data_IF_026452218209
#
_entry.id   IF_026452218209
#
_cell.length_a   1.000
_cell.length_b   1.000
_cell.length_c   1.000
_cell.angle_alpha   90.00
_cell.angle_beta   90.00
_cell.angle_gamma   90.00
#
_symmetry.space_group_name_H-M   'P 1'
#
loop_
_entity.id
_entity.type
_entity.pdbx_description
1 polymer ?
#
# COMPACT_ATOMS: atom_id res chain seq x y z
N UNK A 1 -24.53 -5.93 16.65
CA UNK A 1 -23.26 -6.29 16.76
C UNK A 1 -22.68 -7.90 16.46
N UNK A 2 -22.07 -7.77 15.65
CA UNK A 2 -21.73 -9.58 15.12
C UNK A 2 -20.64 -9.35 16.21
N UNK A 3 -20.29 -10.39 16.85
CA UNK A 3 -19.47 -10.02 17.95
C UNK A 3 -18.17 -11.42 17.00
N UNK A 4 -17.05 -10.70 15.95
CA UNK A 4 -16.05 -11.64 15.49
C UNK A 4 -15.16 -11.76 16.58
N UNK A 5 -15.46 -13.09 16.17
CA UNK A 5 -14.45 -14.26 17.53
C UNK A 5 -13.40 -14.14 16.67
N UNK A 6 -11.80 -13.92 17.63
CA UNK A 6 -10.46 -13.73 17.57
C UNK A 6 -9.90 -14.96 16.75
N UNK A 7 -10.81 -15.91 16.76
CA UNK A 7 -10.60 -16.94 15.56
C UNK A 7 -11.17 -16.74 14.02
N UNK A 8 -11.97 -15.72 13.71
CA UNK A 8 -12.45 -15.66 12.27
C UNK A 8 -11.04 -14.85 12.08
N UNK A 9 -10.08 -14.19 12.58
CA UNK A 9 -9.32 -13.57 12.08
C UNK A 9 -7.97 -14.23 11.43
N UNK A 10 -7.99 -15.42 12.30
CA UNK A 10 -6.52 -16.19 11.81
C UNK A 10 -6.26 -15.99 10.49
N UNK A 11 -4.71 -15.90 10.45
CA UNK A 11 -3.66 -15.62 9.08
C UNK A 11 -2.62 -16.89 9.26
N UNK A 12 -3.11 -18.34 8.97
CA UNK A 12 -1.56 -18.60 9.13
C UNK A 12 -0.35 -18.87 8.64
N UNK A 13 -1.03 -18.46 7.45
CA UNK A 13 0.28 -17.87 6.08
C UNK A 13 0.91 -16.56 6.36
N UNK A 14 0.94 -15.77 7.68
CA UNK A 14 1.74 -15.09 7.89
C UNK A 14 3.22 -15.14 7.79
N UNK A 15 3.66 -16.23 7.75
CA UNK A 15 5.24 -17.00 8.40
C UNK A 15 5.94 -16.56 6.68
N UNK A 16 4.74 -16.50 5.80
CA UNK A 16 5.16 -16.63 4.06
C UNK A 16 5.98 -15.07 3.84
N UNK A 17 5.25 -13.94 4.41
CA UNK A 17 5.37 -12.34 4.23
C UNK A 17 5.33 -12.00 5.87
N UNK A 18 5.93 -11.89 7.07
CA UNK A 18 5.97 -11.70 8.15
C UNK A 18 6.04 -10.83 8.41
N UNK A 19 4.57 -9.58 7.81
CA UNK A 19 4.38 -8.21 8.45
C UNK A 19 3.67 -8.30 9.67
N UNK A 20 3.26 -7.38 10.14
CA UNK A 20 2.51 -7.14 11.29
C UNK A 20 0.73 -7.43 10.46
N UNK A 21 -0.49 -7.22 11.27
CA UNK A 21 -0.46 -8.22 12.81
C UNK A 21 -0.45 -9.61 12.41
N UNK A 22 0.65 -10.01 11.54
CA UNK A 22 1.00 -11.67 11.31
C UNK A 22 -0.33 -12.53 11.57
N UNK A 23 -0.48 -13.17 12.15
CA UNK A 23 -1.45 -14.35 12.40
C UNK A 23 -2.80 -13.53 12.46
N UNK A 24 -3.54 -12.22 13.00
CA UNK A 24 -4.24 -12.24 13.20
C UNK A 24 -4.89 -10.92 12.50
N UNK A 25 -5.52 -10.62 11.67
CA UNK A 25 -6.08 -9.72 10.55
C UNK A 25 -7.22 -9.26 10.51
N UNK A 26 -7.35 -8.87 11.68
CA UNK A 26 -8.96 -7.81 11.21
C UNK A 26 -8.97 -7.42 10.21
N UNK A 27 -10.34 -7.31 9.68
CA UNK A 27 -10.71 -6.64 8.44
C UNK A 27 -12.21 -5.54 8.66
N UNK A 28 -12.18 -4.86 8.17
CA UNK A 28 -13.09 -3.24 8.25
C UNK A 28 -13.45 -3.12 6.72
N UNK A 29 -14.71 -3.50 6.52
CA UNK A 29 -15.37 -3.44 5.15
C UNK A 29 -16.13 -1.85 5.31
N UNK A 30 -16.44 -1.34 4.46
CA UNK A 30 -17.03 -0.06 4.09
C UNK A 30 -17.20 0.25 2.73
N UNK A 31 -18.77 0.72 2.91
CA UNK A 31 -19.31 0.85 1.23
C UNK A 31 -18.70 2.13 0.90
N UNK A 32 -18.26 2.94 -0.14
CA UNK A 32 -17.60 4.03 -0.78
C UNK A 32 -18.33 4.70 -1.68
N UNK A 33 -18.92 3.86 -2.07
CA UNK A 33 -20.15 4.12 -2.99
C UNK A 33 -21.42 3.01 -2.71
N UNK A 34 -22.91 3.66 -3.17
CA UNK A 34 -23.73 2.98 -2.47
C UNK A 34 -24.11 1.94 -3.65
N UNK A 35 -24.59 0.36 -3.10
CA UNK A 35 -24.63 -0.89 -3.67
C UNK A 35 -23.56 -0.65 -4.89
N UNK A 36 -22.46 -0.09 -5.12
CA UNK A 36 -21.27 -0.03 -6.65
C UNK A 36 -20.37 -0.49 -5.88
N UNK A 37 -19.86 0.19 -4.87
CA UNK A 37 -18.22 -0.26 -4.72
C UNK A 37 -18.45 -0.12 -2.83
N UNK A 38 -17.07 -1.29 -2.50
CA UNK A 38 -16.67 -1.25 -1.12
C UNK A 38 -14.91 -1.92 -0.85
N UNK A 39 -14.91 -1.36 -0.38
CA UNK A 39 -13.47 -1.28 0.05
C UNK A 39 -13.02 -2.30 1.20
N UNK A 40 -12.49 -3.10 1.56
CA UNK A 40 -11.90 -4.04 2.67
C UNK A 40 -10.35 -3.69 2.79
N UNK A 41 -10.17 -3.13 4.48
CA UNK A 41 -8.91 -2.80 4.44
C UNK A 41 -8.68 -3.93 5.89
N UNK A 42 -7.42 -3.90 5.75
CA UNK A 42 -6.62 -4.80 6.81
C UNK A 42 -5.31 -4.05 7.74
N UNK A 43 -4.97 -3.95 8.69
CA UNK A 43 -3.44 -3.23 8.66
C UNK A 43 -2.11 -4.34 8.12
N UNK A 44 -1.20 -3.76 7.72
CA UNK A 44 0.03 -3.80 7.24
C UNK A 44 1.25 -3.37 7.66
N UNK A 45 2.27 -3.67 8.36
CA UNK A 45 3.35 -3.12 8.47
C UNK A 45 4.70 -3.69 9.08
N UNK A 46 5.84 -3.15 9.13
CA UNK A 46 6.88 -3.78 10.19
C UNK A 46 6.98 -2.77 11.22
N UNK A 47 7.80 -3.31 12.13
CA UNK A 47 7.79 -2.43 13.80
C UNK A 47 6.94 -1.58 14.14
N UNK A 48 5.23 -1.97 13.92
CA UNK A 48 4.20 -1.03 13.79
C UNK A 48 4.12 0.33 13.04
N UNK A 49 5.26 0.40 11.81
CA UNK A 49 5.04 1.04 11.12
C UNK A 49 3.55 0.69 10.26
N UNK A 50 2.28 0.33 10.87
CA UNK A 50 1.49 -0.19 10.30
C UNK A 50 0.68 0.83 9.40
N UNK A 51 0.07 0.44 8.36
CA UNK A 51 -0.28 1.47 7.34
C UNK A 51 -1.89 0.63 6.92
N UNK A 52 -3.24 0.80 6.11
CA UNK A 52 -4.12 0.27 6.10
C UNK A 52 -3.72 -0.27 4.69
N UNK A 53 -3.62 -2.21 4.27
CA UNK A 53 -3.72 -2.52 2.86
C UNK A 53 -4.86 -2.66 2.75
N UNK A 54 -5.44 -2.74 1.72
CA UNK A 54 -7.24 -2.64 1.13
C UNK A 54 -6.99 -3.11 -0.13
N UNK A 55 -8.56 -4.16 -0.60
CA UNK A 55 -9.03 -5.01 -1.42
C UNK A 55 -10.14 -4.06 -1.37
N UNK A 56 -10.61 -3.29 -3.27
CA UNK A 56 -11.99 -2.87 -3.70
C UNK A 56 -12.90 -4.10 -4.24
N UNK A 57 -13.57 -3.95 -3.73
CA UNK A 57 -14.81 -4.98 -4.65
C UNK A 57 -15.75 -3.89 -5.49
N UNK A 58 -15.76 -4.13 -6.70
CA UNK A 58 -17.02 -3.90 -7.46
C UNK A 58 -17.80 -4.82 -8.11
N UNK A 59 -19.42 -4.27 -7.92
CA UNK A 59 -20.62 -4.69 -8.27
C UNK A 59 -20.53 -4.26 -9.89
N UNK A 60 -20.38 -5.80 -10.44
CA UNK A 60 -20.77 -5.51 -12.19
C UNK A 60 -22.15 -5.62 -12.59
N UNK A 61 -22.48 -4.89 -13.61
CA UNK A 61 -23.32 -4.50 -14.35
C UNK A 61 -24.84 -5.80 -15.08
N UNK A 62 -24.33 -7.03 -15.02
CA UNK A 62 -24.61 -7.99 -15.22
C UNK A 62 -24.66 -9.05 -13.97
N UNK A 63 -24.53 -8.49 -13.00
CA UNK A 63 -24.68 -9.38 -11.85
C UNK A 63 -22.99 -9.82 -11.45
N UNK A 64 -22.96 -10.36 -10.36
CA UNK A 64 -21.51 -10.60 -9.73
C UNK A 64 -20.61 -9.56 -9.03
N UNK A 65 -19.39 -9.96 -8.56
CA UNK A 65 -18.73 -8.95 -8.05
C UNK A 65 -16.95 -9.27 -8.46
N UNK A 66 -16.19 -7.82 -8.72
CA UNK A 66 -14.69 -8.09 -9.06
C UNK A 66 -14.43 -7.16 -7.61
N UNK A 67 -13.13 -8.19 -7.36
CA UNK A 67 -12.40 -7.74 -6.35
C UNK A 67 -10.56 -7.97 -6.65
N UNK A 68 -10.79 -6.52 -6.50
CA UNK A 68 -9.40 -5.86 -6.86
C UNK A 68 -8.17 -5.64 -6.12
N UNK A 69 -6.92 -6.18 -6.13
CA UNK A 69 -5.96 -6.00 -4.82
C UNK A 69 -6.32 -6.85 -3.56
N UNK A 70 -7.03 -8.25 -3.88
CA UNK A 70 -7.18 -9.08 -2.72
C UNK A 70 -6.35 -9.02 -1.15
N UNK A 71 -6.93 -8.92 -0.12
CA UNK A 71 -6.35 -8.92 1.10
C UNK A 71 -6.60 -10.44 1.72
N UNK A 72 -5.69 -10.55 2.95
CA UNK A 72 -6.19 -11.72 3.70
C UNK A 72 -7.32 -12.34 3.49
N UNK A 73 -7.55 -13.58 3.32
CA UNK A 73 -8.99 -13.96 3.06
C UNK A 73 -9.13 -15.11 4.51
N UNK A 74 -9.62 -13.67 5.32
CA UNK A 74 -9.29 -14.49 6.75
C UNK A 74 -10.93 -14.73 6.94
N UNK A 75 -11.47 -15.69 7.18
CA UNK A 75 -12.58 -16.55 8.07
C UNK A 75 -13.48 -14.97 7.84
N UNK A 76 -13.25 -13.81 9.15
CA UNK A 76 -14.12 -12.47 8.45
C UNK A 76 -14.30 -11.90 7.45
N UNK A 77 -13.32 -11.50 7.04
CA UNK A 77 -13.16 -10.90 5.69
C UNK A 77 -14.02 -11.37 4.69
N UNK A 78 -13.86 -12.95 4.52
CA UNK A 78 -14.76 -14.01 3.63
C UNK A 78 -16.39 -14.04 3.83
N UNK A 79 -16.54 -14.02 5.17
CA UNK A 79 -18.18 -13.81 5.84
C UNK A 79 -18.61 -12.54 5.33
N UNK A 80 -18.14 -11.72 5.12
CA UNK A 80 -18.21 -10.10 5.22
C UNK A 80 -18.15 -9.65 3.39
N UNK A 81 -17.94 -10.46 2.90
CA UNK A 81 -17.27 -10.68 0.91
C UNK A 81 -18.84 -11.45 0.55
N UNK A 82 -19.26 -12.75 1.42
CA UNK A 82 -20.43 -13.72 0.94
C UNK A 82 -21.53 -13.15 1.62
N UNK A 83 -21.71 -11.83 2.47
CA UNK A 83 -23.09 -11.34 2.80
C UNK A 83 -23.02 -10.37 1.29
N UNK A 84 -21.96 -9.91 0.40
CA UNK A 84 -22.42 -9.28 -0.90
C UNK A 84 -22.27 -10.33 -1.99
N UNK A 85 -21.75 -10.80 -2.49
CA UNK A 85 -22.21 -11.93 -2.41
C UNK A 85 -23.79 -12.49 -3.02
N UNK A 86 -24.38 -13.34 -1.81
CA UNK A 86 -25.91 -13.42 -1.34
C UNK A 86 -26.66 -12.06 -1.90
N UNK A 87 -25.97 -10.74 -2.50
CA UNK A 87 -27.32 -9.96 -2.61
C UNK A 87 -26.86 -9.58 -4.34
N UNK A 88 -25.36 -9.83 -4.35
CA UNK A 88 -24.85 -8.91 -5.98
C UNK A 88 -24.58 -10.35 -6.53
N UNK A 89 -24.02 -11.55 -6.15
CA UNK A 89 -23.96 -13.01 -7.09
C UNK A 89 -22.47 -12.92 -7.21
N UNK A 90 -22.02 -13.78 -6.98
CA UNK A 90 -20.80 -14.35 -6.63
C UNK A 90 -19.81 -13.35 -7.31
N UNK A 91 -18.65 -13.84 -6.58
CA UNK A 91 -17.08 -12.95 -7.33
C UNK A 91 -16.88 -13.91 -8.32
N UNK A 92 -17.09 -12.81 -9.57
CA UNK A 92 -16.25 -13.85 -10.75
C UNK A 92 -15.25 -13.37 -11.22
N UNK A 93 -14.54 -12.27 -10.75
CA UNK A 93 -13.12 -12.09 -10.87
C UNK A 93 -12.14 -11.64 -9.87
N UNK A 94 -11.36 -11.96 -10.11
CA UNK A 94 -10.12 -11.13 -8.82
C UNK A 94 -8.92 -10.91 -9.25
N UNK A 95 -7.89 -9.77 -8.91
CA UNK A 95 -7.31 -8.56 -9.87
C UNK A 95 -6.47 -8.69 -9.49
N UNK A 96 -4.88 -8.97 -9.32
CA UNK A 96 -3.48 -8.85 -9.05
C UNK A 96 -3.03 -8.04 -10.21
N UNK A 97 -3.47 -6.53 -9.67
CA UNK A 97 -2.44 -5.40 -10.25
C UNK A 97 -0.98 -5.19 -10.36
N UNK A 98 -0.56 -5.53 -9.29
CA UNK A 98 1.13 -5.07 -9.96
C UNK A 98 1.88 -6.62 -9.60
N UNK A 99 3.39 -6.67 -10.33
CA UNK A 99 4.21 -7.40 -9.97
C UNK A 99 5.15 -7.33 -8.98
N UNK A 100 5.76 -5.98 -8.19
CA UNK A 100 6.38 -6.12 -7.10
C UNK A 100 5.74 -5.98 -6.14
N UNK A 101 4.53 -5.36 -5.41
CA UNK A 101 4.16 -5.31 -4.22
C UNK A 101 3.91 -7.19 -3.51
N UNK A 102 4.75 -7.22 -3.47
CA UNK A 102 4.94 -9.19 -2.53
C UNK A 102 3.65 -9.14 -1.85
N UNK A 103 3.36 -8.28 -0.69
CA UNK A 103 2.30 -7.67 0.33
C UNK A 103 0.84 -7.93 -1.01
N UNK A 104 0.64 -7.67 -2.03
CA UNK A 104 -0.59 -7.66 -2.81
C UNK A 104 -0.15 -9.16 -3.18
N UNK A 105 0.27 -9.46 -3.56
CA UNK A 105 0.40 -11.12 -3.95
C UNK A 105 0.65 -11.99 -2.89
N UNK A 106 1.05 -11.93 -1.64
CA UNK A 106 0.75 -13.16 -1.06
C UNK A 106 -0.75 -13.49 -0.81
N UNK A 107 -1.58 -12.98 -1.04
CA UNK A 107 -2.98 -13.40 -0.49
C UNK A 107 -3.66 -13.64 -1.90
N UNK A 108 -3.08 -13.49 -3.22
CA UNK A 108 -4.06 -13.60 -4.10
C UNK A 108 -4.44 -15.78 -4.26
N UNK A 109 -3.25 -16.34 -3.99
CA UNK A 109 -3.74 -17.91 -4.23
C UNK A 109 -4.25 -18.40 -3.12
N UNK A 110 -4.25 -18.09 -1.84
CA UNK A 110 -5.39 -18.21 -0.45
C UNK A 110 -6.89 -17.84 -0.66
N UNK A 111 -6.59 -16.32 -1.64
CA UNK A 111 -8.10 -15.90 -2.12
C UNK A 111 -8.37 -16.75 -2.92
N UNK A 112 -7.83 -17.07 -4.08
CA UNK A 112 -8.16 -17.86 -5.06
C UNK A 112 -9.24 -18.90 -4.96
N UNK A 113 -8.46 -19.79 -3.28
CA UNK A 113 -9.07 -21.29 -3.05
C UNK A 113 -10.18 -20.71 -2.02
N UNK A 114 -10.52 -19.89 -2.46
CA UNK A 114 -11.45 -19.66 -1.29
C UNK A 114 -12.73 -18.79 -2.23
N UNK A 115 -12.06 -18.78 -3.40
CA UNK A 115 -13.64 -18.15 -4.87
C UNK A 115 -12.97 -19.15 -5.67
N UNK A 116 -13.63 -20.58 -5.62
CA UNK A 116 -12.53 -21.69 -6.89
C UNK A 116 -12.94 -21.13 -7.89
N UNK A 117 -14.75 -20.25 -7.71
CA UNK A 117 -15.04 -20.07 -9.40
C UNK A 117 -14.86 -18.69 -10.11
N UNK A 118 -13.90 -17.82 -9.60
CA UNK A 118 -13.51 -16.98 -9.93
C UNK A 118 -12.66 -16.73 -11.47
N UNK A 119 -12.30 -15.98 -12.01
CA UNK A 119 -11.18 -15.89 -12.76
C UNK A 119 -10.32 -14.52 -12.29
N UNK A 120 -9.18 -15.02 -12.74
CA UNK A 120 -7.82 -14.69 -11.79
C UNK A 120 -7.08 -13.74 -13.01
N UNK A 121 -7.29 -12.56 -12.90
CA UNK A 121 -6.36 -11.37 -13.91
C UNK A 121 -5.11 -10.91 -13.23
N UNK A 122 -4.12 -11.09 -13.97
CA UNK A 122 -2.50 -11.16 -12.85
C UNK A 122 -1.93 -9.63 -13.99
N UNK A 123 -1.47 -9.13 -13.15
CA UNK A 123 -0.32 -8.13 -14.10
C UNK A 123 0.71 -9.19 -14.74
N UNK A 124 0.91 -8.82 -16.35
CA UNK A 124 2.12 -10.08 -16.69
C UNK A 124 2.93 -10.54 -16.24
N UNK A 125 3.61 -9.21 -15.85
CA UNK A 125 5.56 -9.35 -15.28
C UNK A 125 5.71 -10.10 -13.86
N UNK A 126 5.19 -10.73 -13.29
CA UNK A 126 5.20 -11.30 -12.29
C UNK A 126 6.36 -12.77 -12.27
N UNK A 127 7.18 -11.69 -11.29
CA UNK A 127 8.11 -12.89 -10.73
C UNK A 127 7.57 -13.12 -8.96
N UNK A 128 9.32 -13.66 -8.49
CA UNK A 128 9.03 -13.89 -6.92
C UNK A 128 10.66 -14.06 -6.78
N UNK A 129 10.80 -13.71 -4.80
CA UNK A 129 12.14 -13.99 -4.60
C UNK A 129 12.28 -14.94 -3.71
N UNK A 130 13.19 -15.52 -3.34
CA UNK A 130 14.99 -15.27 -3.88
C UNK A 130 14.90 -15.90 -5.39
N UNK A 131 13.64 -17.14 -6.10
CA UNK A 131 14.17 -17.98 -7.18
C UNK A 131 12.63 -17.53 -7.61
N UNK A 132 12.81 -17.21 -9.12
CA UNK A 132 11.92 -16.66 -9.93
C UNK A 132 11.11 -18.49 -10.38
N UNK A 133 9.90 -17.87 -9.47
CA UNK A 133 8.69 -19.32 -9.87
C UNK A 133 7.78 -19.13 -10.25
N UNK A 134 6.99 -20.13 -11.22
CA UNK A 134 5.77 -19.58 -11.77
C UNK A 134 4.67 -19.54 -10.58
N UNK A 135 3.65 -18.41 -11.25
CA UNK A 135 2.74 -18.64 -10.38
C UNK A 135 1.62 -19.51 -9.56
N UNK A 136 1.92 -20.67 -10.30
CA UNK A 136 1.09 -21.77 -9.83
C UNK A 136 1.85 -22.96 -9.23
N UNK A 137 3.24 -22.53 -8.91
CA UNK A 137 3.73 -23.00 -7.35
C UNK A 137 3.37 -21.95 -6.00
N UNK A 138 3.18 -20.80 -6.83
CA UNK A 138 3.02 -20.22 -5.46
C UNK A 138 1.59 -20.13 -5.29
N UNK A 139 0.74 -20.77 -5.60
CA UNK A 139 -1.05 -21.61 -5.32
C UNK A 139 -1.99 -20.68 -6.36
N UNK A 140 -1.59 -20.01 -7.15
CA UNK A 140 -2.24 -19.40 -7.87
C UNK A 140 -2.89 -20.27 -9.54
N UNK A 141 -4.18 -20.34 -9.14
CA UNK A 141 -4.62 -21.60 -9.94
C UNK A 141 -3.81 -21.79 -11.70
N UNK A 142 -3.54 -22.23 -12.50
CA UNK A 142 -2.88 -22.23 -13.65
C UNK A 142 -4.52 -21.89 -14.59
N UNK A 143 -5.36 -22.79 -14.73
CA UNK A 143 -6.60 -23.03 -15.47
C UNK A 143 -7.21 -21.79 -15.42
N UNK A 144 -7.36 -21.25 -14.29
CA UNK A 144 -8.56 -19.65 -14.49
C UNK A 144 -7.55 -18.74 -14.20
N UNK A 145 -6.25 -18.69 -14.24
CA UNK A 145 -5.78 -17.48 -14.70
C UNK A 145 -5.27 -16.45 -15.75
N UNK A 146 -5.51 -15.28 -16.07
CA UNK A 146 -5.16 -14.63 -17.29
C UNK A 146 -4.07 -13.64 -17.05
N UNK A 147 -3.83 -13.13 -18.19
CA UNK A 147 -2.96 -11.55 -17.99
C UNK A 147 -3.47 -10.79 -18.79
N UNK A 148 -2.82 -9.39 -18.31
CA UNK A 148 -4.22 -7.98 -18.33
C UNK A 148 -3.24 -7.63 -19.40
N UNK A 149 -2.78 -7.97 -20.34
CA UNK A 149 -2.24 -7.85 -21.47
C UNK A 149 -2.87 -6.84 -22.90
N UNK A 150 -3.32 -5.81 -21.71
CA UNK A 150 -4.48 -4.81 -22.73
C UNK A 150 -5.52 -5.06 -23.69
N UNK A 151 -6.03 -6.00 -23.62
CA UNK A 151 -7.36 -6.73 -24.57
C UNK A 151 -8.76 -7.21 -24.11
N UNK A 152 -9.22 -6.88 -25.17
CA UNK A 152 -11.05 -6.66 -25.28
C UNK A 152 -11.71 -8.30 -24.91
N UNK A 153 -11.35 -8.38 -23.19
CA UNK A 153 -12.10 -9.89 -22.51
C UNK A 153 -13.60 -9.04 -22.38
N UNK A 154 -13.61 -10.01 -21.61
CA UNK A 154 -15.62 -9.50 -20.65
C UNK A 154 -14.65 -8.50 -19.58
N UNK A 155 -13.92 -7.86 -19.05
CA UNK A 155 -13.88 -7.16 -18.08
C UNK A 155 -13.36 -5.78 -19.27
N UNK A 156 -13.56 -5.95 -20.46
CA UNK A 156 -13.61 -4.32 -21.31
C UNK A 156 -14.90 -3.91 -21.62
N UNK A 157 -15.88 -4.64 -21.20
CA UNK A 157 -17.16 -3.99 -20.65
C UNK A 157 -17.59 -2.81 -20.14
N UNK A 158 -16.76 -3.15 -19.01
CA UNK A 158 -17.47 -2.03 -17.91
C UNK A 158 -15.85 -1.70 -17.36
N UNK A 159 -14.59 -1.79 -17.54
CA UNK A 159 -13.11 -1.15 -17.17
C UNK A 159 -12.53 -1.41 -18.69
N UNK A 160 -11.55 0.25 -17.85
CA UNK A 160 -10.59 0.07 -19.08
C UNK A 160 -9.19 0.12 -17.95
N UNK A 161 -7.92 -0.58 -18.56
CA UNK A 161 -6.87 -0.50 -18.01
C UNK A 161 -5.63 0.44 -18.72
N UNK A 162 -4.45 0.13 -17.79
CA UNK A 162 -3.25 1.35 -18.32
C UNK A 162 -2.00 0.38 -17.60
N UNK A 163 -1.41 -0.38 -18.19
CA UNK A 163 0.02 -0.82 -17.55
C UNK A 163 1.07 0.36 -17.32
N UNK A 164 1.54 0.37 -16.16
CA UNK A 164 2.64 1.29 -15.65
C UNK A 164 3.95 -0.02 -15.22
N UNK A 165 5.25 0.27 -16.78
CA UNK A 165 6.10 -0.79 -16.63
C UNK A 165 5.89 -2.08 -17.70
N UNK A 166 6.65 -2.64 -17.85
CA UNK A 166 8.09 -3.56 -16.66
C UNK A 166 8.90 -1.98 -15.88
N UNK A 167 9.41 -1.22 -14.98
CA UNK A 167 10.18 -1.28 -14.92
C UNK A 167 11.58 -1.38 -13.96
N UNK A 168 12.16 -1.93 -14.95
CA UNK A 168 13.57 -2.74 -14.31
C UNK A 168 14.33 -2.29 -12.66
N UNK A 169 13.99 -2.34 -11.59
CA UNK A 169 14.22 -2.42 -10.94
C UNK A 169 15.75 -3.43 -10.12
N UNK A 170 16.25 -4.27 -11.06
CA UNK A 170 17.12 -5.39 -10.74
C UNK A 170 16.60 -7.13 -10.44
N UNK A 171 16.23 -7.33 -8.55
CA UNK A 171 16.17 -8.34 -8.74
C UNK A 171 14.50 -8.87 -9.58
N UNK A 172 13.83 -7.67 -9.74
CA UNK A 172 12.53 -7.75 -10.28
C UNK A 172 11.99 -6.57 -10.79
N UNK A 173 11.09 -6.64 -11.78
CA UNK A 173 10.33 -5.51 -12.09
C UNK A 173 9.38 -5.22 -11.31
N UNK A 174 9.41 -3.59 -11.48
CA UNK A 174 8.05 -2.96 -11.02
C UNK A 174 6.74 -3.18 -11.69
N UNK A 175 5.70 -2.90 -11.92
CA UNK A 175 4.59 -2.91 -12.20
C UNK A 175 3.30 -2.65 -11.96
N UNK A 176 2.37 -2.10 -12.40
CA UNK A 176 1.16 -1.59 -11.65
C UNK A 176 0.06 -1.53 -13.23
N UNK A 177 -1.13 -2.24 -12.73
CA UNK A 177 -1.92 -2.02 -13.75
C UNK A 177 -3.77 -0.86 -12.86
N UNK A 178 -3.55 0.17 -13.57
CA UNK A 178 -4.77 1.03 -13.32
C UNK A 178 -6.11 0.64 -13.66
N UNK A 179 -6.82 0.01 -12.76
CA UNK A 179 -8.22 -0.17 -13.63
C UNK A 179 -9.21 1.12 -13.26
N UNK A 180 -9.39 1.48 -14.28
CA UNK A 180 -10.93 2.47 -14.14
C UNK A 180 -12.17 1.57 -14.82
N UNK A 181 -12.98 1.86 -13.54
CA UNK A 181 -14.54 1.37 -13.77
C UNK A 181 -15.40 2.51 -13.69
N UNK A 182 -16.22 2.24 -15.84
CA UNK A 182 -16.63 3.35 -16.01
C UNK A 182 -18.01 3.67 -15.36
N UNK A 183 -18.87 2.94 -14.93
CA UNK A 183 -19.95 3.07 -14.70
C UNK A 183 -19.94 3.92 -12.81
N UNK A 184 -18.89 3.53 -12.25
CA UNK A 184 -18.31 4.26 -11.09
C UNK A 184 -18.08 5.46 -11.20
N UNK A 185 -17.51 5.85 -12.04
CA UNK A 185 -16.50 6.56 -12.49
C UNK A 185 -15.10 6.60 -11.93
N UNK A 186 -14.05 5.19 -11.32
CA UNK A 186 -13.42 5.34 -9.97
C UNK A 186 -11.89 4.23 -11.04
N UNK A 187 -10.90 5.51 -10.46
CA UNK A 187 -9.95 4.88 -10.75
C UNK A 187 -9.27 4.15 -9.66
N UNK A 188 -9.21 2.75 -9.90
CA UNK A 188 -8.10 1.72 -9.06
C UNK A 188 -6.87 2.05 -9.39
N UNK A 189 -6.17 2.23 -8.24
CA UNK A 189 -4.50 2.27 -8.34
C UNK A 189 -4.14 1.33 -7.12
N UNK A 190 -2.77 0.75 -7.25
CA UNK A 190 -2.38 0.36 -6.10
C UNK A 190 -1.57 1.14 -5.29
N UNK A 191 -0.08 1.29 -5.87
CA UNK A 191 0.50 1.97 -5.10
C UNK A 191 1.68 3.30 -5.36
N UNK A 192 0.89 3.34 -6.84
CA UNK A 192 1.53 4.98 -7.07
C UNK A 192 1.21 6.09 -6.79
N UNK A 193 -0.24 6.30 -5.81
CA UNK A 193 -0.59 7.52 -5.97
C UNK A 193 -1.49 7.35 -4.55
N UNK A 194 -1.29 7.88 -3.83
CA UNK A 194 -1.80 8.15 -1.95
C UNK A 194 -2.57 9.61 -1.64
N UNK A 195 -3.28 9.45 -0.93
CA UNK A 195 -3.51 10.97 -0.08
C UNK A 195 -3.70 10.42 1.21
N UNK A 196 -2.77 11.57 1.86
CA UNK A 196 -3.35 11.01 3.79
C UNK A 196 -4.12 12.27 4.30
N UNK A 197 -4.75 11.49 5.95
CA UNK A 197 -5.56 12.38 6.50
C UNK A 197 -4.74 12.78 7.54
N UNK A 198 -4.82 13.83 8.38
CA UNK A 198 -3.85 14.38 9.66
C UNK A 198 -4.71 12.47 10.64
N UNK A 199 -5.53 12.51 10.47
CA UNK A 199 -6.25 11.76 11.66
C UNK A 199 -6.06 9.77 11.25
N UNK A 200 -6.05 9.26 12.12
CA UNK A 200 -5.82 7.68 11.99
C UNK A 200 -7.02 7.13 11.22
N UNK A 201 -6.85 6.45 10.13
CA UNK A 201 -8.03 5.68 9.67
C UNK A 201 -9.00 4.73 10.28
N UNK A 202 -10.21 4.89 10.50
CA UNK A 202 -10.89 3.75 10.72
C UNK A 202 -10.36 2.35 11.62
N UNK A 203 -9.81 1.57 10.37
CA UNK A 203 -9.02 0.18 10.91
C UNK A 203 -7.67 0.75 11.38
N UNK A 204 -7.05 1.39 11.69
CA UNK A 204 -6.11 1.93 13.36
C UNK A 204 -6.40 2.08 13.71
N UNK A 205 -7.86 2.37 13.84
CA UNK A 205 -8.24 2.68 15.30
C UNK A 205 -8.63 1.41 16.01
N UNK A 206 -9.26 0.70 15.44
CA UNK A 206 -9.83 -0.88 15.94
C UNK A 206 -8.98 -1.35 16.86
N UNK A 207 -7.65 -1.64 16.09
CA UNK A 207 -6.36 -1.83 17.76
C UNK A 207 -5.61 -0.55 17.74
N UNK A 208 -5.82 0.21 18.68
CA UNK A 208 -4.89 1.41 18.77
C UNK A 208 -3.27 1.28 19.01
N UNK A 209 -2.92 0.12 19.30
CA UNK A 209 -1.54 0.00 19.72
C UNK A 209 -0.16 0.29 19.07
N UNK A 210 -0.35 -0.23 17.41
CA UNK A 210 0.31 0.59 16.62
C UNK A 210 0.49 2.31 16.70
N UNK A 211 -0.40 3.03 16.75
CA UNK A 211 -0.32 4.44 17.11
C UNK A 211 0.25 4.57 18.49
N UNK A 212 -0.18 3.84 19.71
CA UNK A 212 0.47 4.39 20.92
C UNK A 212 2.04 4.14 20.25
N UNK A 213 2.64 3.27 20.19
CA UNK A 213 3.90 2.79 20.31
C UNK A 213 4.74 3.96 19.76
N UNK A 214 4.14 4.25 18.38
CA UNK A 214 4.62 5.07 17.95
C UNK A 214 4.74 6.82 18.17
N UNK A 215 3.23 6.79 19.15
CA UNK A 215 3.08 8.22 19.95
C UNK A 215 3.83 8.78 21.13
N UNK A 216 4.67 7.79 21.33
CA UNK A 216 5.82 7.92 22.53
C UNK A 216 7.16 9.01 22.01
N UNK A 217 7.66 9.56 23.08
CA UNK A 217 8.96 10.42 22.44
C UNK A 217 9.82 9.25 23.39
N UNK A 218 9.70 8.43 24.43
CA UNK A 218 10.73 7.58 24.77
C UNK A 218 10.21 6.38 25.40
N UNK A 219 11.39 5.73 26.03
CA UNK A 219 11.36 4.34 26.55
C UNK A 219 10.30 4.18 27.60
N UNK A 220 10.77 5.04 28.28
CA UNK A 220 10.22 5.15 29.77
C UNK A 220 8.85 5.55 30.17
N UNK A 221 8.51 6.74 29.12
CA UNK A 221 7.03 7.01 29.27
C UNK A 221 5.82 6.45 29.08
N UNK A 222 4.66 6.62 29.64
CA UNK A 222 3.79 5.46 30.39
C UNK A 222 2.33 5.50 28.61
N UNK A 223 1.54 4.44 28.92
CA UNK A 223 1.09 3.87 27.61
C UNK A 223 0.00 5.07 28.20
N UNK A 224 -0.88 5.85 27.36
CA UNK A 224 -1.62 6.97 27.68
C UNK A 224 -2.38 6.63 26.32
N UNK A 225 -3.73 6.02 26.64
CA UNK A 225 -4.51 6.29 25.18
C UNK A 225 -5.69 7.33 24.85
N UNK A 226 -5.09 8.19 24.57
CA UNK A 226 -5.66 9.42 24.26
C UNK A 226 -5.91 9.92 22.41
N UNK A 227 -6.89 10.25 21.80
CA UNK A 227 -6.97 10.99 20.73
C UNK A 227 -6.27 11.53 19.64
N UNK A 228 -5.39 12.51 20.58
CA UNK A 228 -4.40 13.53 20.89
C UNK A 228 -3.12 12.29 20.09
N UNK A 229 -2.95 11.21 21.19
CA UNK A 229 -1.86 10.37 21.10
C UNK A 229 -2.01 9.80 19.61
N UNK A 230 -3.21 8.88 19.55
CA UNK A 230 -3.61 8.38 19.00
C UNK A 230 -3.42 9.22 17.22
N UNK A 231 -3.74 10.23 17.34
CA UNK A 231 -3.42 10.88 15.78
C UNK A 231 -1.88 11.26 15.55
N UNK A 232 -1.43 11.89 16.83
CA UNK A 232 0.46 11.95 16.83
C UNK A 232 1.24 10.57 16.13
N UNK A 233 0.98 9.64 17.02
CA UNK A 233 1.60 8.12 16.47
C UNK A 233 0.97 7.65 14.93
N UNK A 234 0.17 8.52 14.35
CA UNK A 234 -0.49 7.50 12.84
C UNK A 234 0.10 9.00 12.32
N UNK A 235 0.58 10.08 12.18
CA UNK A 235 1.54 10.51 11.96
C UNK A 235 2.88 10.58 11.58
N UNK A 236 3.36 10.07 12.65
CA UNK A 236 4.87 9.18 12.81
C UNK A 236 4.99 8.21 12.21
N UNK A 237 3.82 7.55 12.16
CA UNK A 237 3.95 5.97 11.08
C UNK A 237 3.65 6.59 9.70
N UNK A 238 3.09 7.76 9.31
CA UNK A 238 3.08 7.89 7.98
C UNK A 238 4.59 8.53 8.02
N UNK A 239 5.01 9.41 8.00
CA UNK A 239 6.25 9.95 7.89
C UNK A 239 7.43 9.06 8.25
N UNK A 240 7.10 7.56 8.91
CA UNK A 240 7.98 6.50 8.71
C UNK A 240 7.99 5.73 7.34
N UNK A 241 6.50 5.70 6.95
CA UNK A 241 6.34 5.09 5.78
C UNK A 241 6.56 5.93 4.31
N UNK A 242 6.54 7.32 4.59
CA UNK A 242 7.10 7.81 3.26
C UNK A 242 8.54 8.22 3.08
N UNK A 243 9.65 7.89 4.15
CA UNK A 243 11.09 8.16 3.96
C UNK A 243 11.83 7.11 4.76
N UNK A 244 10.93 6.07 5.21
CA UNK A 244 11.64 4.67 6.27
C UNK A 244 12.20 5.23 7.65
N UNK A 245 13.22 6.99 7.36
CA UNK A 245 13.78 7.49 8.23
C UNK A 245 13.45 9.22 8.19
N UNK A 246 12.52 9.88 8.54
CA UNK A 246 12.10 11.13 8.52
C UNK A 246 13.83 11.67 9.13
N UNK A 247 13.96 12.72 8.71
CA UNK A 247 15.10 13.82 9.41
C UNK A 247 14.73 14.15 10.74
N UNK A 248 13.46 14.04 11.12
CA UNK A 248 12.75 14.12 12.09
C UNK A 248 12.94 13.15 13.54
N UNK A 249 13.63 11.99 12.64
CA UNK A 249 13.87 11.16 13.46
C UNK A 249 15.17 10.60 13.81
N UNK A 250 15.54 10.17 14.50
CA UNK A 250 16.85 10.00 15.13
C UNK A 250 16.98 8.37 15.90
N UNK A 251 17.59 7.48 15.61
CA UNK A 251 17.53 6.04 15.63
C UNK A 251 18.59 5.55 16.38
N UNK A 252 18.27 5.29 18.05
CA UNK A 252 19.50 4.79 18.65
C UNK A 252 20.14 3.44 18.32
N UNK A 253 21.46 3.26 18.83
CA UNK A 253 22.29 2.29 18.41
C UNK A 253 21.59 0.76 19.22
N UNK A 254 21.57 -0.37 18.57
CA UNK A 254 20.81 -1.52 19.37
C UNK A 254 21.54 -1.49 20.71
N UNK A 255 22.73 -1.36 21.16
CA UNK A 255 23.29 -1.62 22.37
C UNK A 255 22.38 -0.58 23.14
N UNK A 256 22.30 0.48 23.27
CA UNK A 256 22.12 1.45 23.77
C UNK A 256 20.29 1.20 23.74
N UNK A 257 19.37 0.94 22.61
CA UNK A 257 18.06 0.62 22.88
C UNK A 257 17.88 -0.45 23.81
N UNK A 258 18.54 -1.51 23.78
CA UNK A 258 18.61 -2.89 24.91
C UNK A 258 19.29 -2.06 26.40
N UNK A 259 20.08 -1.38 26.53
CA UNK A 259 20.14 -0.52 27.84
C UNK A 259 18.49 -0.08 28.46
N UNK A 260 18.41 1.09 27.54
CA UNK A 260 16.78 1.91 27.30
C UNK A 260 15.90 1.04 27.67
N UNK A 261 15.71 -0.36 27.10
CA UNK A 261 14.76 -0.90 27.25
C UNK A 261 14.22 -1.50 28.90
N UNK A 262 15.37 -1.64 29.67
CA UNK A 262 15.23 -1.80 31.24
C UNK A 262 14.42 -0.77 31.87
N UNK A 263 14.25 0.26 31.10
CA UNK A 263 13.64 1.85 31.85
C UNK A 263 12.32 1.63 31.36
N UNK A 264 11.74 0.47 30.64
CA UNK A 264 10.57 0.68 29.81
C UNK A 264 9.41 0.37 30.75
N UNK A 265 8.38 0.65 30.92
CA UNK A 265 7.19 0.65 31.96
C UNK A 265 6.26 -0.82 31.48
N UNK A 266 6.46 -1.46 30.18
CA UNK A 266 6.28 -2.22 29.82
C UNK A 266 7.01 -3.09 29.21
N UNK A 267 6.95 -4.95 29.08
CA UNK A 267 8.34 -5.32 28.60
C UNK A 267 7.50 -6.52 27.94
N UNK A 268 6.44 -6.42 27.76
CA UNK A 268 5.56 -8.38 27.26
C UNK A 268 6.03 -7.83 25.94
N UNK A 269 6.05 -8.86 24.95
CA UNK A 269 6.16 -9.27 23.91
C UNK A 269 5.69 -8.24 22.62
N UNK A 270 4.55 -7.70 23.11
CA UNK A 270 3.69 -6.76 22.05
C UNK A 270 4.84 -5.25 22.55
N UNK A 271 4.94 -5.07 23.61
CA UNK A 271 5.64 -3.95 23.44
C UNK A 271 7.42 -4.51 22.93
N UNK A 272 7.64 -5.19 22.45
CA UNK A 272 9.11 -5.90 21.91
C UNK A 272 10.14 -5.95 22.82
N UNK A 273 9.29 -6.31 24.28
CA UNK A 273 10.36 -6.30 25.43
C UNK A 273 10.83 -5.34 25.68
N UNK A 274 10.25 -3.91 25.61
CA UNK A 274 10.72 -2.57 26.23
C UNK A 274 12.03 -2.32 25.39
N UNK A 275 12.03 -2.82 24.01
CA UNK A 275 12.81 -2.16 22.62
C UNK A 275 12.15 -1.01 22.21
N UNK A 276 12.51 0.35 22.09
CA UNK A 276 12.06 1.48 21.60
C UNK A 276 13.42 2.29 20.87
N UNK A 277 13.52 1.98 19.93
CA UNK A 277 15.06 2.55 19.27
C UNK A 277 15.01 3.94 18.64
N UNK A 278 13.51 4.59 19.11
CA UNK A 278 12.84 5.59 18.25
C UNK A 278 13.27 6.95 19.24
N UNK A 279 13.91 8.10 18.34
CA UNK A 279 13.87 9.42 19.07
C UNK A 279 13.04 10.47 18.31
N UNK A 280 12.31 11.16 18.33
CA UNK A 280 11.62 12.12 17.85
C UNK A 280 12.35 13.36 18.56
N UNK A 281 12.74 13.81 17.59
CA UNK A 281 13.17 15.68 17.47
C UNK A 281 11.36 16.50 17.73
N UNK A 282 11.41 17.63 18.31
CA UNK A 282 10.78 18.00 19.09
C UNK A 282 9.91 19.05 17.92
N UNK A 283 10.07 18.85 16.95
CA UNK A 283 10.07 19.98 15.96
C UNK A 283 8.91 19.19 14.96
N UNK A 284 9.16 17.68 15.08
CA UNK A 284 8.94 16.45 13.93
C UNK A 284 7.61 17.39 13.52
N UNK A 285 6.41 17.80 14.01
CA UNK A 285 5.20 18.45 13.40
C UNK A 285 5.02 18.87 11.91
N UNK A 286 6.51 19.38 11.74
CA UNK A 286 6.80 20.59 10.93
C UNK A 286 7.05 19.61 9.79
N UNK A 287 7.99 18.57 9.89
CA UNK A 287 7.86 17.68 8.83
C UNK A 287 6.72 17.19 8.78
N UNK A 288 5.87 16.72 9.06
CA UNK A 288 4.26 16.39 9.05
C UNK A 288 3.40 17.75 8.12
N UNK A 289 3.64 18.70 8.76
CA UNK A 289 2.78 19.72 8.50
C UNK A 289 3.61 20.07 6.39
N UNK A 290 4.60 20.16 6.01
CA UNK A 290 4.85 19.38 4.29
C UNK A 290 4.78 18.82 4.01
N UNK A 291 3.81 17.93 3.97
CA UNK A 291 3.26 17.04 3.19
C UNK A 291 2.22 17.43 2.64
N UNK A 292 1.44 17.07 1.32
CA UNK A 292 0.49 17.87 0.92
C UNK A 292 -0.67 17.72 1.75
N UNK A 293 -1.30 18.98 1.43
CA UNK A 293 -2.63 19.12 2.40
C UNK A 293 -3.67 17.53 2.37
N UNK A 294 -4.10 17.80 3.39
CA UNK A 294 -5.42 16.46 3.60
C UNK A 294 -6.19 16.16 2.43
N UNK A 295 -6.13 14.67 2.08
CA UNK A 295 -6.74 14.65 0.35
C UNK A 295 -6.75 15.13 -0.56
N UNK A 296 -5.36 15.01 -0.62
CA UNK A 296 -4.63 15.95 -1.74
C UNK A 296 -3.77 15.01 -2.44
N UNK A 297 -4.00 14.19 -3.74
CA UNK A 297 -3.36 13.25 -3.92
C UNK A 297 -1.64 13.52 -4.40
N UNK A 298 -0.98 12.68 -4.14
CA UNK A 298 0.66 12.75 -4.68
C UNK A 298 1.05 11.54 -4.54
N UNK A 299 2.40 11.32 -4.83
CA UNK A 299 3.19 10.31 -5.11
C UNK A 299 4.28 10.09 -3.78
N UNK A 300 4.58 8.86 -3.77
CA UNK A 300 4.86 8.76 -2.10
C UNK A 300 6.59 9.16 -2.91
N UNK A 301 7.42 9.73 -2.02
CA UNK A 301 8.77 10.20 -1.92
C UNK A 301 9.20 8.94 -2.33
N UNK A 302 9.03 7.64 -1.87
CA UNK A 302 9.87 6.42 -1.57
C UNK A 302 10.02 5.99 -3.18
N UNK A 303 7.96 5.75 -3.84
CA UNK A 303 8.23 5.72 -5.32
C UNK A 303 8.80 6.64 -6.39
N UNK A 304 8.41 7.86 -5.79
CA UNK A 304 9.27 9.02 -6.77
C UNK A 304 11.02 8.64 -7.10
N UNK A 305 11.91 8.35 -5.72
CA UNK A 305 12.97 8.49 -5.90
C UNK A 305 13.84 6.96 -6.13
N UNK A 306 13.11 5.84 -6.05
CA UNK A 306 13.18 4.78 -6.08
C UNK A 306 13.04 3.85 -6.99
N UNK A 307 12.13 4.02 -7.34
CA UNK A 307 10.92 3.21 -9.04
C UNK A 307 10.98 4.51 -9.74
N UNK A 308 9.83 5.15 -9.71
CA UNK A 308 9.18 6.18 -10.43
C UNK A 308 10.18 6.90 -11.87
N UNK A 309 11.20 7.29 -11.26
CA UNK A 309 12.41 8.54 -11.86
C UNK A 309 13.42 7.27 -12.53
N UNK A 310 12.89 6.15 -12.31
CA UNK A 310 14.51 5.02 -12.97
C UNK A 310 13.48 4.78 -14.84
N UNK A 311 12.13 5.38 -14.78
CA UNK A 311 11.45 5.51 -16.19
C UNK A 311 10.57 6.77 -16.59
N UNK A 312 11.17 7.77 -16.44
CA UNK A 312 9.86 8.53 -16.27
C UNK A 312 9.55 9.04 -17.59
N UNK A 313 9.61 8.71 -18.59
CA UNK A 313 9.13 8.86 -19.70
C UNK A 313 7.76 7.92 -19.92
N UNK A 314 8.16 6.19 -19.47
CA UNK A 314 7.29 5.26 -19.21
C UNK A 314 6.32 5.45 -18.66
N UNK A 315 6.58 6.36 -17.47
CA UNK A 315 5.54 6.32 -16.29
C UNK A 315 4.32 7.94 -16.57
N UNK A 316 5.23 8.86 -17.06
CA UNK A 316 4.40 10.04 -17.95
C UNK A 316 3.48 9.23 -19.00
N UNK A 317 3.93 8.96 -19.78
CA UNK A 317 3.10 8.03 -21.05
C UNK A 317 1.92 7.26 -20.36
N UNK A 318 2.01 6.74 -19.44
CA UNK A 318 0.65 5.95 -18.49
C UNK A 318 0.37 6.89 -17.71
N UNK A 319 0.45 8.12 -17.02
CA UNK A 319 -0.05 9.12 -16.71
C UNK A 319 -0.52 9.98 -17.79
N UNK A 320 -0.20 10.04 -18.76
CA UNK A 320 -0.70 10.82 -19.77
C UNK A 320 -2.20 9.58 -20.93
N UNK A 321 -1.98 8.05 -20.39
CA UNK A 321 -2.94 7.48 -20.31
C UNK A 321 -4.25 7.41 -19.81
N UNK A 322 -4.04 7.32 -18.61
CA UNK A 322 -5.00 7.29 -17.23
C UNK A 322 -5.89 8.27 -17.16
N UNK A 323 -5.02 9.58 -17.70
CA UNK A 323 -5.54 10.97 -17.61
C UNK A 323 -6.68 10.91 -18.52
N UNK A 324 -6.61 10.23 -19.36
CA UNK A 324 -8.15 10.37 -20.83
C UNK A 324 -9.34 9.95 -19.80
N UNK A 325 -9.18 8.93 -19.24
CA UNK A 325 -10.19 8.37 -18.73
C UNK A 325 -11.25 9.66 -17.50
N UNK A 326 -12.67 9.46 -18.05
CA UNK A 326 -13.31 10.74 -16.85
C UNK A 326 -13.37 9.96 -15.37
N UNK A 327 -12.67 9.62 -14.63
CA UNK A 327 -12.86 9.39 -13.23
C UNK A 327 -12.82 10.56 -12.64
N UNK A 328 -13.75 10.09 -11.48
CA UNK A 328 -14.06 11.58 -10.37
C UNK A 328 -13.33 10.98 -9.03
N UNK A 329 -13.02 9.52 -8.89
CA UNK A 329 -12.46 9.16 -7.09
C UNK A 329 -11.46 8.05 -7.91
N UNK A 330 -10.97 8.24 -7.17
CA UNK A 330 -9.21 7.38 -6.95
C UNK A 330 -9.86 6.29 -5.88
N UNK A 331 -9.50 5.17 -5.60
CA UNK A 331 -9.24 4.15 -4.28
C UNK A 331 -7.96 3.24 -4.49
N UNK A 332 -6.95 4.41 -4.32
CA UNK A 332 -5.42 3.77 -3.53
C UNK A 332 -5.35 2.17 -3.20
N UNK A 333 -4.47 1.20 -2.73
CA UNK A 333 -4.32 0.24 -1.97
C UNK A 333 -3.69 0.54 -0.52
N UNK A 334 -3.55 1.47 -0.57
CA UNK A 334 -3.07 2.07 0.68
C UNK A 334 -3.41 3.48 1.17
N UNK A 335 -3.42 3.80 2.76
CA UNK A 335 -3.34 5.32 2.92
C UNK A 335 -5.52 5.73 3.08
N UNK A 336 -5.38 7.02 2.37
CA UNK A 336 -6.94 7.08 2.49
C UNK A 336 -7.65 6.72 1.00
N UNK A 337 -8.67 6.32 1.26
CA UNK A 337 -9.62 5.90 0.37
C UNK A 337 -10.87 6.09 0.90
N UNK A 338 -11.95 6.59 -0.22
CA UNK A 338 -11.99 7.15 -1.93
C UNK A 338 -11.43 8.44 -1.44
N UNK A 339 -10.53 8.78 -2.55
CA UNK A 339 -10.02 10.35 -2.65
C UNK A 339 -10.66 10.92 -3.65
N UNK A 340 -11.35 12.15 -3.82
CA UNK A 340 -12.15 12.61 -4.37
C UNK A 340 -11.02 13.54 -5.24
N UNK A 341 -10.97 12.93 -6.78
CA UNK A 341 -9.64 13.70 -7.21
C UNK A 341 -10.05 13.60 -8.65
N UNK A 342 -9.84 14.18 -9.25
CA UNK A 342 -10.04 13.44 -11.19
C UNK A 342 -8.71 13.77 -11.83
N UNK A 343 -8.44 13.43 -13.25
CA UNK A 343 -7.11 13.52 -14.42
C UNK A 343 -6.13 14.58 -13.90
N UNK A 344 -6.91 15.90 -13.45
CA UNK A 344 -5.53 17.39 -13.53
C UNK A 344 -5.04 16.87 -12.10
N UNK A 345 -5.53 16.73 -10.75
CA UNK A 345 -5.12 16.09 -10.02
C UNK A 345 -4.10 15.00 -10.02
N UNK A 346 -4.40 14.28 -10.61
CA UNK A 346 -3.26 13.04 -10.82
C UNK A 346 -2.10 13.46 -11.87
N UNK A 347 -2.39 14.09 -12.67
CA UNK A 347 -1.41 14.77 -13.48
C UNK A 347 -0.03 15.68 -12.87
N UNK A 348 -1.33 16.90 -11.85
CA UNK A 348 0.01 17.52 -11.09
C UNK A 348 0.65 16.69 -10.05
N UNK A 349 0.03 15.68 -9.55
CA UNK A 349 0.27 14.80 -8.84
C UNK A 349 2.02 14.42 -9.08
N UNK A 350 2.16 13.68 -10.48
CA UNK A 350 3.19 13.37 -11.39
C UNK A 350 3.92 14.54 -11.96
N UNK A 351 3.63 15.41 -11.70
CA UNK A 351 4.48 16.78 -11.83
C UNK A 351 6.15 16.72 -12.31
N UNK A 352 6.41 16.09 -10.94
CA UNK A 352 7.72 16.17 -10.69
C UNK A 352 8.65 15.25 -11.32
N UNK A 353 7.85 14.46 -12.43
CA UNK A 353 8.70 14.04 -13.43
C UNK A 353 9.20 14.56 -15.06
N UNK A 354 8.49 15.88 -14.83
CA UNK A 354 9.08 16.92 -15.59
C UNK A 354 9.51 17.89 -15.18
N UNK A 355 9.13 18.72 -13.76
CA UNK A 355 9.31 19.56 -13.63
C UNK A 355 10.04 19.26 -12.40
N UNK A 356 11.32 20.65 -12.67
CA UNK A 356 12.70 20.12 -11.53
C UNK A 356 11.99 20.49 -10.21
N UNK A 357 11.11 20.70 -10.07
CA UNK A 357 10.68 21.45 -8.70
C UNK A 357 10.22 19.54 -7.72
N UNK A 358 11.60 19.76 -6.17
CA UNK A 358 11.32 18.57 -5.74
C UNK A 358 10.32 18.79 -4.11
N UNK A 359 9.04 18.47 -4.37
CA UNK A 359 7.74 18.67 -3.48
C UNK A 359 8.24 18.51 -2.30
N UNK A 360 9.30 17.72 -2.04
CA UNK A 360 9.91 17.35 -0.75
C UNK A 360 11.07 18.14 0.26
N UNK A 361 11.38 17.92 1.56
CA UNK A 361 12.37 18.39 1.85
C UNK A 361 13.55 17.73 1.56
N UNK A 362 14.81 18.50 1.21
CA UNK A 362 15.91 17.67 1.00
C UNK A 362 16.38 16.88 2.00
N UNK A 363 16.55 17.42 3.07
CA UNK A 363 16.75 16.80 4.48
C UNK A 363 15.68 15.50 4.81
N UNK A 364 14.68 15.43 4.19
CA UNK A 364 13.76 14.23 4.62
C UNK A 364 14.04 12.87 3.88
N UNK A 365 14.65 13.46 2.60
CA UNK A 365 14.98 12.57 1.05
C UNK A 365 16.51 12.15 1.40
N UNK A 366 17.39 12.46 2.08
CA UNK A 366 18.77 12.27 1.95
C UNK A 366 19.32 10.62 2.13
N UNK A 367 18.09 10.25 2.72
CA UNK A 367 18.27 8.20 3.27
C UNK A 367 17.74 7.82 1.69
N UNK A 368 16.93 8.15 1.49
CA UNK A 368 16.49 7.75 -0.24
C UNK A 368 17.48 8.04 -1.65
N UNK A 369 18.05 8.92 -1.50
CA UNK A 369 19.02 9.66 -2.13
C UNK A 369 20.33 8.34 -1.99
N UNK A 370 20.70 8.51 -0.98
CA UNK A 370 21.98 7.78 -0.21
C UNK A 370 21.79 6.09 -0.66
N UNK A 371 19.92 5.72 -0.53
CA UNK A 371 20.07 3.92 -0.98
C UNK A 371 19.79 3.88 -2.04
N UNK A 372 19.70 4.71 -2.77
CA UNK A 372 19.86 4.54 -4.21
C UNK A 372 20.90 4.76 -4.74
N UNK A 373 22.17 5.43 -4.13
CA UNK A 373 23.50 5.78 -4.65
C UNK A 373 23.67 4.38 -4.52
N UNK A 374 24.09 3.76 -3.46
CA UNK A 374 24.44 2.58 -3.18
C UNK A 374 23.84 1.07 -3.70
N UNK A 375 22.74 1.36 -4.15
CA UNK A 375 22.12 0.38 -4.70
C UNK A 375 23.06 0.42 -6.10
N UNK A 376 22.42 1.31 -7.00
CA UNK A 376 23.47 1.66 -8.16
C UNK A 376 25.12 0.94 -7.91
N UNK A 377 25.87 1.50 -7.12
CA UNK A 377 26.69 1.52 -6.91
C UNK A 377 27.41 0.37 -6.81
N UNK A 378 26.58 -0.96 -6.01
CA UNK A 378 26.44 -2.49 -5.90
C UNK A 378 25.63 -3.08 -7.40
N UNK A 379 25.07 -2.49 -7.96
CA UNK A 379 25.13 -2.90 -9.69
C UNK A 379 23.49 -3.80 -9.38
N UNK A 380 22.87 -3.41 -8.48
CA UNK A 380 21.46 -3.86 -8.35
C UNK A 380 20.48 -3.09 -8.30
N UNK A 381 20.66 -2.19 -8.93
CA UNK A 381 19.40 -1.30 -9.68
C UNK A 381 20.02 -0.85 -10.79
N UNK A 382 19.54 -0.75 -12.32
CA UNK A 382 20.36 -0.53 -13.33
C UNK A 382 20.58 1.36 -12.78
N UNK A 383 21.42 1.59 -13.70
CA UNK A 383 21.88 2.82 -13.66
C UNK A 383 20.84 3.82 -14.36
N UNK A 384 20.71 5.12 -13.92
CA UNK A 384 19.57 5.82 -14.74
C UNK A 384 19.55 6.23 -15.83
N UNK A 385 18.47 5.98 -16.66
CA UNK A 385 19.17 6.75 -18.05
C UNK A 385 19.68 8.02 -18.15
N UNK A 386 20.45 7.76 -19.41
CA UNK A 386 21.66 9.05 -19.84
C UNK A 386 21.06 10.00 -19.98
N UNK A 387 19.89 10.20 -20.04
CA UNK A 387 19.06 11.78 -20.44
C UNK A 387 19.21 12.40 -18.83
N UNK A 388 19.87 11.58 -17.75
CA UNK A 388 19.96 12.94 -16.40
C UNK A 388 21.37 12.69 -16.04
N UNK A 389 21.90 11.93 -16.89
CA UNK A 389 23.73 11.85 -16.07
C UNK A 389 24.27 13.23 -16.86
N UNK A 390 23.67 14.08 -17.76
CA UNK A 390 24.21 15.51 -17.88
C UNK A 390 23.83 16.43 -17.10
N UNK A 391 23.01 16.38 -16.06
CA UNK A 391 21.97 17.37 -15.31
C UNK A 391 22.54 17.13 -14.34
N UNK A 392 23.46 16.62 -13.51
CA UNK A 392 23.63 16.55 -11.97
C UNK A 392 25.31 16.82 -11.95
N UNK A 393 25.11 17.62 -13.07
CA UNK A 393 27.02 18.68 -12.59
C UNK A 393 26.76 20.07 -12.41
#
# INVERSE_FOLDING_TARGET
MITSHTADRNWPLWPLLPLYPYGQRQTLCREILPSQLWVFEQLQGVLYVAVPIRMTVVRLQHGGLLVYAPIAPTTECCRQLQALENRYGAVQHIVLPTSSGLEHKVFVGPFARAFPSATIWVAPDQWSFPLRLPLHWLGVPRDRTRFLTDSQGVLAEEFEWARLGPINLGPGPFEEIALFHRPSRSLLLTDTLIAIQPEPPAIAQLDPWPLLFHSRDRVDQAWEDTPELRRQGWQRTVLFSLYFRPSALEVSSLWQSFQEAKQAPERSRRAYWGLYPFRWKADWQQSFQKLPAAGTPFVAPILQELILKQSPDVTWDWVNRICQWPFERIVPCHFEAPIAAGPEAVRQAFAFLRDRTQPFPEADLELLHNLDRQLQQRGITPPRSTADALNHR
#
